data_IF_225187046142
#
_entry.id   IF_225187046142
#
_cell.length_a   1.000
_cell.length_b   1.000
_cell.length_c   1.000
_cell.angle_alpha   90.00
_cell.angle_beta   90.00
_cell.angle_gamma   90.00
#
_symmetry.space_group_name_H-M   'P 1'
#
loop_
_entity.id
_entity.type
_entity.pdbx_description
1 polymer ?
#
# COMPACT_ATOMS: atom_id res chain seq x y z
N UNK A 1 23.57 4.66 -1.62
CA UNK A 1 22.01 4.50 -1.94
C UNK A 1 21.24 3.20 -1.56
N UNK A 2 21.29 2.59 -0.37
CA UNK A 2 20.39 1.37 -0.64
C UNK A 2 19.25 1.67 -1.38
N UNK A 3 19.23 1.28 -2.48
CA UNK A 3 17.73 1.11 -3.16
C UNK A 3 16.29 0.40 -2.29
N UNK A 4 15.61 0.61 -2.50
CA UNK A 4 14.16 -0.65 -1.99
C UNK A 4 14.38 -1.88 -2.96
N UNK A 5 14.56 -2.85 -1.93
CA UNK A 5 14.58 -4.29 -2.63
C UNK A 5 13.15 -4.62 -3.40
N UNK A 6 12.78 -4.04 -4.57
CA UNK A 6 11.86 -3.79 -5.68
C UNK A 6 11.24 -5.96 -5.81
N UNK A 7 12.18 -6.69 -6.04
CA UNK A 7 11.98 -7.97 -5.97
C UNK A 7 11.23 -8.54 -4.49
N UNK A 8 11.51 -8.50 -3.53
CA UNK A 8 10.61 -8.75 -2.21
C UNK A 8 9.49 -7.56 -1.81
N UNK A 9 9.58 -6.32 -2.61
CA UNK A 9 8.05 -5.73 -2.57
C UNK A 9 6.90 -6.03 -3.35
N UNK A 10 7.52 -6.51 -4.83
CA UNK A 10 6.63 -7.07 -5.73
C UNK A 10 5.79 -8.34 -5.13
N UNK A 11 6.74 -8.84 -4.72
CA UNK A 11 6.19 -10.24 -4.15
C UNK A 11 5.52 -10.14 -2.99
N UNK A 12 5.42 -9.48 -2.07
CA UNK A 12 4.29 -8.61 -0.89
C UNK A 12 3.08 -8.16 -1.74
N UNK A 13 3.17 -7.38 -2.65
CA UNK A 13 2.22 -6.11 -3.32
C UNK A 13 1.76 -7.07 -4.24
N UNK A 14 2.03 -7.59 -5.22
CA UNK A 14 1.44 -8.35 -6.30
C UNK A 14 0.69 -10.08 -5.87
N UNK A 15 2.14 -10.71 -5.44
CA UNK A 15 2.29 -12.26 -5.45
C UNK A 15 1.30 -12.56 -3.89
N UNK A 16 1.54 -11.52 -3.24
CA UNK A 16 0.52 -11.73 -2.24
C UNK A 16 1.42 -12.31 -0.41
N UNK A 17 2.68 -12.65 -1.13
CA UNK A 17 3.55 -13.09 -0.17
C UNK A 17 3.34 -12.33 1.39
N UNK A 18 4.24 -12.97 2.07
CA UNK A 18 3.83 -12.43 3.50
C UNK A 18 5.90 -12.50 3.91
N UNK A 19 6.33 -11.71 3.87
CA UNK A 19 7.36 -11.00 4.49
C UNK A 19 7.62 -9.65 5.16
N UNK A 20 8.63 -9.80 6.38
CA UNK A 20 8.90 -8.78 6.90
C UNK A 20 9.24 -7.60 6.71
N UNK A 21 8.83 -6.95 5.96
CA UNK A 21 9.62 -5.81 4.83
C UNK A 21 9.41 -4.65 5.91
N UNK A 22 10.99 -3.77 5.81
CA UNK A 22 11.29 -2.59 7.26
C UNK A 22 11.13 -1.27 6.44
N UNK A 23 11.34 -0.35 6.92
CA UNK A 23 12.26 0.75 6.28
C UNK A 23 11.58 1.05 5.14
N UNK A 24 12.27 1.60 4.11
CA UNK A 24 12.01 2.05 2.55
C UNK A 24 10.84 0.87 1.83
N UNK A 25 11.11 -0.45 2.00
CA UNK A 25 10.63 -1.65 1.40
C UNK A 25 9.22 -2.07 1.74
N UNK A 26 8.83 -1.49 3.03
CA UNK A 26 7.92 -1.24 3.63
C UNK A 26 6.52 -0.35 3.39
N UNK A 27 7.54 0.76 3.32
CA UNK A 27 6.86 2.11 3.11
C UNK A 27 5.97 2.19 1.24
N UNK A 28 7.12 1.92 0.36
CA UNK A 28 6.81 1.18 -1.03
C UNK A 28 5.66 -0.02 -0.96
N UNK A 29 6.26 -0.80 -0.24
CA UNK A 29 4.49 -2.08 0.08
C UNK A 29 3.54 -1.94 0.43
N UNK A 30 3.44 -0.52 1.14
CA UNK A 30 2.54 0.43 1.68
C UNK A 30 1.42 0.81 0.27
N UNK A 31 2.63 1.61 0.03
CA UNK A 31 1.73 3.05 -1.08
C UNK A 31 1.68 2.02 -2.23
N UNK A 32 1.98 0.79 -2.82
CA UNK A 32 1.53 -0.21 -3.38
C UNK A 32 -0.06 -0.72 -3.74
N UNK A 33 -0.17 -1.35 -2.13
CA UNK A 33 -1.24 -1.62 -1.81
C UNK A 33 -2.57 -0.69 -1.70
N UNK A 34 -2.33 0.37 -0.54
CA UNK A 34 -3.02 0.87 0.49
C UNK A 34 -3.69 1.38 -0.51
N UNK A 35 -5.02 1.41 -0.40
CA UNK A 35 -6.95 1.79 -1.62
C UNK A 35 -6.93 0.69 -2.38
N UNK A 36 -6.21 -0.06 -2.28
CA UNK A 36 -6.11 -1.53 -3.71
C UNK A 36 -6.80 -2.37 -2.87
N UNK A 37 -6.42 -2.82 -1.29
CA UNK A 37 -6.75 -4.21 -0.73
C UNK A 37 -7.51 -3.67 0.53
N UNK A 38 -7.93 -4.51 1.63
CA UNK A 38 -7.90 -3.79 2.78
C UNK A 38 -6.24 -3.64 3.83
N UNK A 39 -6.52 -2.44 4.76
CA UNK A 39 -5.46 -2.64 5.55
C UNK A 39 -4.90 -3.46 6.21
N UNK A 40 -6.13 -4.74 6.55
CA UNK A 40 -5.56 -5.45 7.79
C UNK A 40 -4.91 -6.43 6.91
N UNK A 41 -5.22 -6.85 5.54
CA UNK A 41 -4.31 -7.42 4.76
C UNK A 41 -3.30 -7.39 4.08
N UNK A 42 -3.06 -5.70 4.32
CA UNK A 42 -1.56 -5.19 4.11
C UNK A 42 -0.59 -5.92 5.72
N UNK A 43 -1.57 -5.97 6.67
CA UNK A 43 -0.96 -5.63 7.81
C UNK A 43 -0.10 -6.88 8.18
N UNK A 44 -1.16 -7.99 7.73
CA UNK A 44 -0.77 -9.38 7.32
C UNK A 44 0.30 -9.78 6.58
N UNK A 45 0.46 -9.05 5.73
CA UNK A 45 1.49 -9.47 4.73
C UNK A 45 2.94 -8.90 5.11
N UNK A 46 2.66 -7.60 5.85
CA UNK A 46 4.16 -7.56 6.44
C UNK A 46 4.30 -7.40 7.78
N UNK A 47 3.72 -8.74 8.23
CA UNK A 47 4.00 -9.06 9.43
C UNK A 47 3.92 -7.81 10.50
N UNK A 48 2.89 -6.64 10.71
CA UNK A 48 2.59 -5.60 11.33
C UNK A 48 1.03 -5.52 11.78
N UNK A 49 0.85 -4.40 12.07
CA UNK A 49 -0.52 -3.73 12.80
C UNK A 49 -1.36 -3.20 11.90
N UNK A 50 -2.49 -2.86 11.88
CA UNK A 50 -3.20 -1.99 10.56
C UNK A 50 -3.18 -0.69 10.96
N UNK A 51 -3.19 -0.60 12.66
CA UNK A 51 -2.14 0.72 13.15
C UNK A 51 -0.78 1.26 12.68
N UNK A 52 -0.35 0.48 12.25
CA UNK A 52 0.87 0.42 11.71
C UNK A 52 1.30 1.14 10.30
N UNK A 53 0.67 0.05 9.41
CA UNK A 53 -0.13 0.72 7.79
C UNK A 53 -0.89 2.04 7.85
N UNK A 54 -1.72 2.10 8.69
CA UNK A 54 -2.37 3.74 8.45
C UNK A 54 -1.18 4.39 9.05
N UNK A 55 -0.42 4.53 10.25
CA UNK A 55 0.57 5.52 10.23
C UNK A 55 1.33 5.95 8.73
N UNK A 56 1.52 4.71 8.18
CA UNK A 56 2.65 4.83 7.17
C UNK A 56 2.08 5.40 5.71
N UNK A 57 0.73 5.25 5.89
CA UNK A 57 -0.29 5.64 4.97
C UNK A 57 -0.41 7.14 5.01
N UNK A 58 -0.61 7.60 6.32
CA UNK A 58 -0.77 9.29 6.36
C UNK A 58 0.66 9.83 6.45
N UNK A 59 1.79 9.02 7.03
CA UNK A 59 2.90 9.76 6.37
C UNK A 59 3.31 9.83 5.31
N UNK A 60 2.76 8.91 3.92
CA UNK A 60 2.68 8.84 2.98
C UNK A 60 2.02 10.09 2.27
N UNK A 61 0.91 10.57 2.92
CA UNK A 61 -0.01 11.37 2.39
C UNK A 61 -1.23 10.66 1.20
N UNK A 62 -1.52 9.24 1.83
CA UNK A 62 -2.47 8.34 1.12
C UNK A 62 -3.96 8.43 1.37
N UNK A 63 -3.87 8.91 2.78
CA UNK A 63 -5.07 8.96 3.42
C UNK A 63 -6.04 10.04 3.09
N UNK A 64 -6.03 11.27 2.44
CA UNK A 64 -6.62 12.30 1.79
C UNK A 64 -6.91 12.40 0.36
N UNK A 65 -6.54 11.47 -0.77
CA UNK A 65 -6.92 11.25 -2.02
C UNK A 65 -7.78 10.48 -2.52
N UNK A 66 -8.65 10.07 -1.68
CA UNK A 66 -10.26 9.07 -2.56
C UNK A 66 -11.61 9.77 -2.78
N UNK A 67 -11.80 11.13 -2.03
CA UNK A 67 -13.25 11.61 -2.51
C UNK A 67 -13.01 12.54 -4.31
N UNK A 68 -11.71 12.51 -5.00
CA UNK A 68 -12.08 12.84 -6.09
C UNK A 68 -11.57 11.58 -7.04
N UNK A 69 -11.21 10.54 -7.28
CA UNK A 69 -10.72 9.69 -8.09
C UNK A 69 -12.27 8.55 -8.61
N UNK A 70 -13.46 8.57 -7.41
CA UNK A 70 -14.86 7.88 -8.44
C UNK A 70 -15.16 9.06 -8.80
N UNK A 71 -15.41 10.14 -8.66
CA UNK A 71 -16.23 10.80 -9.55
C UNK A 71 -16.47 10.58 -11.23
N UNK A 72 -14.84 10.16 -11.70
CA UNK A 72 -14.74 10.66 -13.04
C UNK A 72 -14.91 9.33 -14.16
N UNK A 73 -14.96 7.94 -13.70
CA UNK A 73 -15.14 6.59 -13.61
C UNK A 73 -17.02 6.64 -14.72
N UNK A 74 -17.59 7.46 -14.32
CA UNK A 74 -18.85 7.42 -14.58
C UNK A 74 -19.71 8.56 -15.94
N UNK A 75 -18.83 9.42 -16.28
CA UNK A 75 -18.66 9.99 -17.71
C UNK A 75 -18.55 9.48 -19.12
N UNK A 76 -18.05 7.97 -18.94
CA UNK A 76 -17.77 7.85 -20.29
C UNK A 76 -18.41 6.29 -21.01
N UNK A 77 -20.22 6.31 -20.67
CA UNK A 77 -20.70 5.62 -21.26
C UNK A 77 -21.85 6.12 -21.32
N UNK A 78 -22.32 7.30 -22.14
CA UNK A 78 -23.26 8.08 -23.17
C UNK A 78 -23.37 7.28 -24.39
#
# INVERSE_FOLDING_TARGET
MADVDELAVLQVANDGLRLPLRGKDRDEAVRRMYGRIDPELIAWRLHTTSRTVARVASRLGLTQGNASRNVHRQLVTA
#
